data_IF_633467434179
#
_entry.id   IF_633467434179
#
_cell.length_a   1.000
_cell.length_b   1.000
_cell.length_c   1.000
_cell.angle_alpha   90.00
_cell.angle_beta   90.00
_cell.angle_gamma   90.00
#
_symmetry.space_group_name_H-M   'P 1'
#
loop_
_entity.id
_entity.type
_entity.pdbx_description
1 polymer ?
#
# COMPACT_ATOMS: atom_id res chain seq x y z
N UNK A 1 -11.08 2.85 21.82
CA UNK A 1 -11.20 2.02 20.81
C UNK A 1 -10.45 1.99 20.26
N UNK A 2 -9.06 0.82 20.38
CA UNK A 2 -8.19 0.48 19.35
C UNK A 2 -8.51 -0.27 18.22
N UNK A 3 -8.56 0.37 16.96
CA UNK A 3 -8.65 -0.24 16.05
C UNK A 3 -7.17 -0.69 15.12
N UNK A 4 -6.46 -1.62 16.02
CA UNK A 4 -5.04 -1.88 16.14
C UNK A 4 -5.09 -2.98 14.92
N UNK A 5 -4.61 -3.01 13.48
CA UNK A 5 -4.41 -4.06 12.87
C UNK A 5 -3.94 -5.43 13.06
N UNK A 6 -3.40 -5.49 14.40
CA UNK A 6 -2.65 -6.77 14.60
C UNK A 6 -3.14 -8.20 15.55
N UNK A 7 -4.65 -7.51 15.06
CA UNK A 7 -5.49 -8.95 15.41
C UNK A 7 -6.31 -9.53 14.76
N UNK A 8 -6.57 -8.93 13.49
CA UNK A 8 -7.70 -8.99 12.68
C UNK A 8 -7.39 -10.46 11.48
N UNK A 9 -8.53 -11.00 11.26
CA UNK A 9 -7.95 -12.37 10.55
C UNK A 9 -8.60 -12.05 9.20
N UNK A 10 -7.91 -12.36 7.89
CA UNK A 10 -7.99 -12.11 6.76
C UNK A 10 -8.80 -13.29 6.05
N UNK A 11 -10.28 -13.06 6.09
CA UNK A 11 -11.27 -14.33 5.73
C UNK A 11 -11.42 -14.57 4.44
N UNK A 12 -11.05 -13.37 3.34
CA UNK A 12 -11.18 -13.56 1.97
C UNK A 12 -9.81 -12.67 1.85
N UNK A 13 -8.87 -13.26 0.57
CA UNK A 13 -7.68 -12.69 -0.36
C UNK A 13 -8.00 -11.60 -1.12
N UNK A 14 -7.50 -10.57 -1.41
CA UNK A 14 -7.98 -9.65 -2.52
C UNK A 14 -7.03 -10.31 -4.09
N UNK A 15 -8.16 -10.67 -4.74
CA UNK A 15 -7.36 -11.58 -5.87
C UNK A 15 -6.95 -9.72 -6.95
N UNK A 16 -6.05 -9.43 -6.47
CA UNK A 16 -5.02 -8.64 -7.18
C UNK A 16 -5.08 -8.55 -8.67
N UNK A 17 -4.88 -10.03 -9.33
CA UNK A 17 -4.67 -10.12 -10.99
C UNK A 17 -6.33 -9.26 -11.33
N UNK A 18 -7.16 -10.13 -10.86
CA UNK A 18 -8.54 -10.09 -11.85
C UNK A 18 -8.56 -8.65 -11.57
N UNK A 19 -8.55 -7.85 -10.94
CA UNK A 19 -8.47 -6.34 -10.30
C UNK A 19 -7.56 -5.22 -11.57
N UNK A 20 -6.39 -6.00 -11.39
CA UNK A 20 -5.63 -5.24 -11.97
C UNK A 20 -5.96 -5.60 -13.66
N UNK A 21 -6.83 -6.71 -14.43
CA UNK A 21 -7.20 -6.97 -15.39
C UNK A 21 -8.01 -5.62 -15.89
N UNK A 22 -9.23 -5.41 -15.27
CA UNK A 22 -10.02 -4.45 -15.49
C UNK A 22 -9.81 -2.92 -15.24
N UNK A 23 -8.29 -2.98 -14.73
CA UNK A 23 -7.64 -1.39 -14.57
C UNK A 23 -6.16 -1.66 -15.14
N UNK A 24 -6.39 -1.66 -16.70
CA UNK A 24 -5.35 -2.05 -17.81
C UNK A 24 -4.16 -0.57 -17.12
N UNK A 25 -4.15 0.46 -16.98
CA UNK A 25 -3.78 1.60 -16.84
C UNK A 25 -2.79 1.73 -15.34
N UNK A 26 -3.68 0.81 -14.86
CA UNK A 26 -3.05 1.03 -13.21
C UNK A 26 -1.75 0.36 -13.23
N UNK A 27 -0.75 1.89 -12.75
CA UNK A 27 0.85 1.48 -12.80
C UNK A 27 1.32 1.40 -11.23
N UNK A 28 -0.02 1.46 -9.70
CA UNK A 28 0.75 1.56 -8.58
C UNK A 28 -0.41 1.49 -7.72
N UNK A 29 -0.12 0.71 -6.85
CA UNK A 29 -0.74 0.44 -5.69
C UNK A 29 -0.15 0.46 -4.06
N UNK A 30 -1.09 1.29 -3.92
CA UNK A 30 -0.61 2.18 -2.31
C UNK A 30 -1.62 1.66 -1.21
N UNK A 31 -0.43 0.95 -0.08
CA UNK A 31 -1.44 0.25 0.65
C UNK A 31 -1.36 1.31 2.17
N UNK A 32 -2.35 1.54 3.23
CA UNK A 32 -2.28 2.16 3.91
C UNK A 32 -2.78 1.73 5.72
N UNK A 33 -1.64 0.91 6.26
CA UNK A 33 -1.63 0.12 7.02
C UNK A 33 -0.36 -0.68 7.46
N UNK A 34 -0.23 -1.37 8.15
CA UNK A 34 0.57 -2.86 8.46
C UNK A 34 0.45 -3.86 7.77
N UNK A 35 -0.75 -4.00 7.91
CA UNK A 35 -1.48 -5.38 7.80
C UNK A 35 -1.79 -5.62 6.27
N UNK A 36 -2.47 -4.28 5.79
CA UNK A 36 -2.70 -4.44 4.41
C UNK A 36 -1.47 -4.32 3.44
N UNK A 37 -0.19 -4.08 3.50
CA UNK A 37 1.22 -3.80 3.21
C UNK A 37 1.72 -5.48 3.45
N UNK A 38 1.51 -5.78 4.49
CA UNK A 38 1.78 -7.32 4.25
C UNK A 38 1.59 -8.25 3.21
N UNK A 39 0.10 -8.40 3.18
CA UNK A 39 -0.91 -9.18 2.41
C UNK A 39 -0.54 -8.64 0.63
N UNK A 40 0.03 -6.93 0.64
CA UNK A 40 -0.22 -6.89 -0.91
C UNK A 40 1.77 -7.27 -0.97
N UNK A 41 2.37 -6.99 -0.27
CA UNK A 41 3.41 -7.80 -0.43
C UNK A 41 3.92 -9.17 -0.44
N UNK A 42 3.28 -9.78 -0.14
CA UNK A 42 2.97 -11.29 -0.34
C UNK A 42 2.34 -12.24 -1.81
N UNK A 43 1.41 -11.29 -1.86
CA UNK A 43 0.65 -11.07 -3.29
C UNK A 43 1.50 -10.82 -4.32
N UNK A 44 2.42 -10.05 -4.12
CA UNK A 44 3.62 -9.38 -5.17
C UNK A 44 4.44 -10.43 -5.26
N UNK A 45 5.00 -10.90 -4.04
CA UNK A 45 6.24 -11.72 -3.81
C UNK A 45 6.97 -10.68 -3.95
N UNK A 46 6.95 -9.67 -2.86
CA UNK A 46 8.23 -8.36 -2.88
C UNK A 46 8.22 -8.77 -1.06
N UNK A 47 9.82 -7.92 -0.67
CA UNK A 47 9.78 -7.67 0.06
C UNK A 47 8.69 -5.93 0.65
N UNK A 48 8.42 -6.32 1.96
CA UNK A 48 7.52 -4.87 2.45
C UNK A 48 8.08 -3.58 2.30
N UNK A 49 8.40 -2.30 1.38
CA UNK A 49 8.77 -1.64 1.77
C UNK A 49 8.71 -0.53 2.93
N UNK A 50 9.49 0.25 2.87
CA UNK A 50 9.47 1.19 4.44
C UNK A 50 8.27 2.36 4.22
N UNK A 51 7.96 2.74 5.49
CA UNK A 51 6.69 3.90 5.35
C UNK A 51 7.31 5.10 4.39
N UNK A 52 6.15 5.28 3.42
CA UNK A 52 6.81 6.07 2.53
C UNK A 52 7.27 5.96 1.35
N UNK A 53 8.02 4.38 1.46
CA UNK A 53 8.65 4.52 -0.09
C UNK A 53 8.16 3.09 -0.69
N UNK A 54 8.61 2.69 -1.68
CA UNK A 54 7.83 2.06 -2.51
C UNK A 54 9.26 0.74 -3.18
N UNK A 55 8.39 -0.41 -3.82
CA UNK A 55 8.95 -1.52 -4.97
C UNK A 55 8.49 -1.26 -5.74
N UNK A 56 9.63 -2.17 -7.10
CA UNK A 56 8.95 -2.27 -8.12
C UNK A 56 8.67 -3.40 -8.74
N UNK A 57 7.82 -4.38 -9.11
CA UNK A 57 7.78 -5.38 -9.44
C UNK A 57 7.14 -5.88 -11.06
N UNK A 58 7.36 -6.84 -11.21
CA UNK A 58 6.79 -6.65 -12.77
C UNK A 58 5.73 -8.12 -12.25
N UNK A 59 4.49 -7.54 -12.41
CA UNK A 59 3.07 -8.20 -12.35
C UNK A 59 2.12 -8.55 -13.25
N UNK A 60 2.07 -9.74 -13.58
CA UNK A 60 0.81 -9.61 -15.17
C UNK A 60 0.99 -8.53 -15.86
N UNK A 61 2.87 -9.20 -16.36
CA UNK A 61 2.96 -8.61 -18.07
C UNK A 61 3.36 -7.14 -17.86
N UNK A 62 3.39 -6.66 -16.49
CA UNK A 62 3.53 -4.62 -16.16
C UNK A 62 4.14 -4.89 -15.32
N UNK A 63 4.96 -3.64 -14.96
CA UNK A 63 5.59 -2.92 -13.84
C UNK A 63 4.64 -2.15 -13.17
N UNK A 64 4.77 -2.70 -11.67
CA UNK A 64 3.16 -1.88 -10.70
C UNK A 64 4.25 -1.78 -9.81
N UNK A 65 4.34 -0.61 -9.29
CA UNK A 65 4.90 0.14 -7.77
C UNK A 65 4.51 -0.11 -7.11
N UNK A 66 4.20 -0.71 -6.44
CA UNK A 66 4.20 -1.33 -4.45
C UNK A 66 4.52 -0.13 -3.45
N UNK A 67 3.72 1.19 -3.36
CA UNK A 67 3.97 1.96 -1.88
C UNK A 67 3.09 1.34 -0.63
N UNK A 68 4.07 1.69 0.50
CA UNK A 68 3.63 1.76 1.28
C UNK A 68 3.25 3.02 2.42
N UNK A 69 2.11 3.00 2.68
CA UNK A 69 1.69 4.81 3.75
C UNK A 69 1.28 4.96 4.90
N UNK A 70 1.61 5.62 6.12
CA UNK A 70 0.74 5.26 7.30
C UNK A 70 -0.51 5.33 7.48
N UNK A 71 -0.85 4.93 8.03
CA UNK A 71 -2.18 5.08 8.33
C UNK A 71 -2.90 5.73 8.29
N UNK A 72 -4.03 6.40 7.40
CA UNK A 72 -4.69 7.77 7.77
C UNK A 72 -5.73 7.67 8.67
N UNK A 73 -6.06 6.72 9.83
CA UNK A 73 -6.56 6.84 10.75
C UNK A 73 -5.89 7.88 12.17
N UNK A 74 -7.14 8.84 12.61
CA UNK A 74 -6.17 9.43 13.99
C UNK A 74 -6.05 8.47 14.74
N UNK A 75 -5.78 7.30 14.64
CA UNK A 75 -5.18 6.44 15.88
C UNK A 75 -4.36 6.32 15.71
N UNK A 76 -3.68 6.18 14.48
CA UNK A 76 -2.11 5.77 14.12
C UNK A 76 -0.95 6.72 15.06
N UNK A 77 -0.38 6.34 15.89
CA UNK A 77 0.56 6.70 16.29
C UNK A 77 2.04 7.63 16.09
N UNK A 78 1.59 8.70 14.77
CA UNK A 78 2.21 9.58 13.87
C UNK A 78 1.70 10.98 14.00
N UNK A 79 2.26 12.48 13.98
CA UNK A 79 1.92 13.05 13.99
C UNK A 79 1.43 13.75 12.47
N UNK A 80 0.08 14.32 12.68
CA UNK A 80 -0.48 14.64 11.38
C UNK A 80 0.44 15.08 10.38
N UNK A 81 1.32 16.20 10.62
CA UNK A 81 2.56 17.11 9.83
C UNK A 81 3.03 16.18 9.65
N UNK A 82 3.92 14.96 10.21
CA UNK A 82 4.75 13.91 9.28
C UNK A 82 4.20 12.70 8.30
N UNK A 83 2.57 12.87 8.38
CA UNK A 83 1.96 11.90 7.97
C UNK A 83 1.56 12.96 6.48
N UNK A 84 1.25 14.16 6.61
CA UNK A 84 0.80 15.06 5.43
C UNK A 84 2.65 15.05 4.75
N UNK A 85 3.47 15.51 4.98
CA UNK A 85 4.99 15.17 4.51
C UNK A 85 4.95 13.97 3.39
N UNK A 86 4.71 12.95 4.03
CA UNK A 86 4.87 11.34 3.63
C UNK A 86 3.93 11.29 2.52
N UNK A 87 2.66 11.76 2.76
CA UNK A 87 1.36 11.41 1.59
C UNK A 87 1.68 12.70 0.55
N UNK A 88 2.60 14.11 0.58
CA UNK A 88 2.97 14.82 -0.36
C UNK A 88 3.40 14.20 -1.26
N UNK A 89 4.91 13.57 -0.61
CA UNK A 89 5.74 12.83 -1.53
C UNK A 89 5.20 12.48 -2.86
N UNK A 90 4.25 11.27 -1.87
CA UNK A 90 3.65 10.28 -3.37
C UNK A 90 2.64 10.85 -4.15
N UNK A 91 2.49 12.11 -4.12
CA UNK A 91 1.75 12.91 -4.98
C UNK A 91 2.43 13.11 -6.22
N UNK A 92 3.70 13.91 -5.47
CA UNK A 92 4.85 13.90 -6.52
C UNK A 92 5.56 12.77 -6.99
N UNK A 93 5.84 11.47 -6.23
CA UNK A 93 5.94 9.96 -7.51
C UNK A 93 5.06 9.88 -8.11
N UNK A 94 3.18 10.31 -8.08
CA UNK A 94 2.66 9.95 -8.72
C UNK A 94 2.18 10.47 -10.08
N UNK A 95 2.55 11.00 -10.10
CA UNK A 95 2.25 13.03 -10.64
C UNK A 95 1.07 12.85 -10.79
N UNK A 96 0.68 12.71 -9.85
CA UNK A 96 -0.64 13.95 -9.56
C UNK A 96 -1.19 15.24 -9.02
#
# INVERSE_FOLDING_TARGET
NDASDANLEILEQVNLEEILSQIPDCKAIVSTGGKSADVVADILGVKKPEIGDFVEKEFCNRVIKFYRMPSSSRAYPMKVGKKAEIYSALKNILNL
#
